data_IF_140500531693
#
_entry.id   IF_140500531693
#
_cell.length_a   1.000
_cell.length_b   1.000
_cell.length_c   1.000
_cell.angle_alpha   90.00
_cell.angle_beta   90.00
_cell.angle_gamma   90.00
#
_symmetry.space_group_name_H-M   'P 1'
#
loop_
_entity.id
_entity.type
_entity.pdbx_description
1 polymer ?
#
# COMPACT_ATOMS: atom_id res chain seq x y z
N UNK A 1 -19.33 -22.13 4.38
CA UNK A 1 -17.93 -21.13 4.83
C UNK A 1 -18.35 -20.70 6.20
N UNK A 2 -19.51 -21.03 6.65
CA UNK A 2 -19.79 -20.15 7.72
C UNK A 2 -18.68 -20.46 9.34
N UNK A 3 -17.85 -21.90 9.12
CA UNK A 3 -17.05 -21.62 10.60
C UNK A 3 -15.36 -21.02 10.51
N UNK A 4 -15.27 -20.78 9.02
CA UNK A 4 -13.93 -20.07 8.94
C UNK A 4 -13.62 -18.70 8.82
N UNK A 5 -12.55 -18.28 9.83
CA UNK A 5 -12.75 -17.02 9.95
C UNK A 5 -12.38 -15.46 8.86
N UNK A 6 -12.78 -15.58 7.92
CA UNK A 6 -12.36 -15.57 6.65
C UNK A 6 -11.98 -14.00 7.16
N UNK A 7 -12.58 -12.99 7.33
CA UNK A 7 -12.85 -11.43 7.16
C UNK A 7 -11.77 -11.14 8.79
N UNK A 8 -11.32 -11.88 9.37
CA UNK A 8 -10.60 -11.60 10.40
C UNK A 8 -9.14 -12.09 10.17
N UNK A 9 -8.76 -13.17 9.00
CA UNK A 9 -7.56 -13.32 8.61
C UNK A 9 -7.14 -12.17 7.63
N UNK A 10 -8.00 -11.57 6.98
CA UNK A 10 -7.88 -10.83 6.00
C UNK A 10 -7.80 -9.48 6.33
N UNK A 11 -8.35 -8.99 7.60
CA UNK A 11 -7.77 -7.85 8.35
C UNK A 11 -6.45 -7.82 9.01
N UNK A 12 -6.39 -8.95 9.40
CA UNK A 12 -4.80 -9.63 10.41
C UNK A 12 -3.54 -9.24 9.05
N UNK A 13 -4.18 -10.09 7.80
CA UNK A 13 -3.18 -9.63 7.02
C UNK A 13 -2.96 -7.79 6.44
N UNK A 14 -4.30 -7.45 6.29
CA UNK A 14 -4.29 -6.00 5.85
C UNK A 14 -3.46 -5.26 6.82
N UNK A 15 -3.46 -5.39 8.37
CA UNK A 15 -2.66 -4.92 9.16
C UNK A 15 -0.95 -5.12 8.74
N UNK A 16 -0.43 -6.10 8.44
CA UNK A 16 0.43 -6.65 7.95
C UNK A 16 1.36 -6.02 7.12
N UNK A 17 0.57 -5.81 6.38
CA UNK A 17 0.57 -4.99 4.63
C UNK A 17 1.08 -3.31 5.31
N UNK A 18 0.13 -3.13 6.38
CA UNK A 18 0.42 -1.31 6.30
C UNK A 18 1.48 -0.99 7.42
N UNK A 19 1.79 -2.17 8.24
CA UNK A 19 3.15 -1.66 8.87
C UNK A 19 4.30 -2.22 8.45
N UNK A 20 4.58 -3.13 7.58
CA UNK A 20 5.81 -4.08 7.32
C UNK A 20 6.11 -4.49 5.93
N UNK A 21 4.86 -5.05 5.55
CA UNK A 21 4.85 -6.00 4.67
C UNK A 21 4.43 -5.82 3.42
N UNK A 22 4.59 -4.69 2.44
CA UNK A 22 4.70 -4.14 1.34
C UNK A 22 4.23 -5.27 0.42
N UNK A 23 5.29 -6.65 0.51
CA UNK A 23 5.61 -7.48 -0.49
C UNK A 23 3.84 -8.35 -0.78
N UNK A 24 2.98 -8.57 0.10
CA UNK A 24 2.09 -8.90 0.11
C UNK A 24 0.59 -7.98 -0.25
N UNK A 25 0.94 -6.71 -0.60
CA UNK A 25 -0.20 -5.80 -0.85
C UNK A 25 -1.01 -5.99 -1.88
N UNK A 26 -0.56 -6.92 -2.67
CA UNK A 26 -1.46 -7.35 -4.30
C UNK A 26 -2.00 -8.27 -4.07
N UNK A 27 -1.69 -8.94 -2.94
CA UNK A 27 -2.38 -10.82 -2.89
C UNK A 27 -3.66 -10.79 -2.21
N UNK A 28 -2.92 -9.55 -0.88
CA UNK A 28 -4.38 -9.35 -0.06
C UNK A 28 -5.35 -8.32 -0.39
N UNK A 29 -5.09 -7.55 -1.78
CA UNK A 29 -5.86 -6.53 -2.14
C UNK A 29 -6.88 -7.57 -3.41
N UNK A 30 -6.42 -8.77 -3.38
CA UNK A 30 -7.23 -9.01 -4.09
C UNK A 30 -8.35 -10.35 -3.61
N UNK A 31 -7.48 -11.42 -2.31
CA UNK A 31 -8.44 -11.72 -1.12
C UNK A 31 -9.77 -11.01 -0.58
N UNK A 32 -9.22 -9.47 -0.83
CA UNK A 32 -9.95 -8.66 0.54
C UNK A 32 -11.32 -8.60 -0.42
N UNK A 33 -11.29 -8.92 -2.11
CA UNK A 33 -12.64 -8.28 -2.86
C UNK A 33 -13.86 -9.33 -2.64
N UNK A 34 -13.71 -10.21 -1.84
CA UNK A 34 -14.36 -11.98 -1.77
C UNK A 34 -14.62 -12.11 -0.15
N UNK A 35 -14.61 -10.49 0.68
CA UNK A 35 -15.05 -10.77 1.95
C UNK A 35 -16.33 -11.08 2.15
N UNK A 36 -17.42 -10.61 1.22
CA UNK A 36 -18.78 -10.79 1.66
C UNK A 36 -19.36 -11.93 1.02
N UNK A 37 -18.06 -13.16 0.26
CA UNK A 37 -18.85 -14.21 -0.40
C UNK A 37 -17.56 -15.15 -0.82
N UNK A 38 -16.66 -15.29 0.37
CA UNK A 38 -15.87 -16.37 0.02
C UNK A 38 -15.91 -17.22 -0.45
N UNK A 39 -15.07 -17.94 -0.95
CA UNK A 39 -14.83 -19.49 -1.78
C UNK A 39 -13.79 -20.50 -0.98
N UNK A 40 -13.73 -22.01 -1.69
CA UNK A 40 -12.83 -22.89 -0.90
C UNK A 40 -11.19 -22.18 -1.60
N UNK A 41 -11.15 -21.61 -3.11
CA UNK A 41 -9.97 -21.63 -3.21
C UNK A 41 -9.85 -20.28 -2.74
N UNK A 42 -10.39 -19.35 -1.90
CA UNK A 42 -9.81 -17.91 -2.00
C UNK A 42 -8.66 -18.45 -0.42
N UNK A 43 -10.07 -18.92 0.43
CA UNK A 43 -9.37 -19.50 1.85
C UNK A 43 -7.80 -20.22 1.29
N UNK A 44 -7.69 -20.77 0.29
CA UNK A 44 -6.57 -21.48 0.31
C UNK A 44 -5.53 -20.19 -0.32
N UNK A 45 -6.19 -19.59 -0.64
CA UNK A 45 -4.98 -18.17 -1.81
C UNK A 45 -4.71 -17.33 -0.32
N UNK A 46 -5.69 -17.15 0.76
CA UNK A 46 -5.15 -16.68 2.03
C UNK A 46 -4.46 -17.74 3.38
N UNK A 47 -4.56 -18.77 2.87
CA UNK A 47 -3.62 -19.60 3.92
C UNK A 47 -2.02 -19.92 3.14
N UNK A 48 -2.28 -19.85 1.99
CA UNK A 48 -0.75 -19.41 0.78
C UNK A 48 0.22 -18.28 1.39
N UNK A 49 -0.67 -17.19 1.78
CA UNK A 49 -0.21 -15.34 2.12
C UNK A 49 0.23 -16.30 3.46
N UNK A 50 -0.29 -16.78 4.18
CA UNK A 50 0.66 -17.07 5.71
C UNK A 50 1.09 -17.92 5.71
N UNK A 51 1.19 -19.13 5.02
CA UNK A 51 2.47 -19.36 4.53
C UNK A 51 3.90 -18.73 3.97
N UNK A 52 3.60 -18.07 3.15
CA UNK A 52 4.56 -16.89 2.52
C UNK A 52 4.94 -16.34 4.03
N UNK A 53 4.45 -15.46 4.49
CA UNK A 53 4.92 -14.55 5.78
C UNK A 53 5.64 -15.41 6.66
N UNK A 54 5.15 -16.72 6.89
CA UNK A 54 6.05 -17.83 8.23
C UNK A 54 7.22 -18.26 7.38
N UNK A 55 7.52 -18.42 6.49
CA UNK A 55 8.82 -18.41 5.97
C UNK A 55 9.91 -17.52 5.57
N UNK A 56 9.00 -16.32 5.04
CA UNK A 56 9.95 -14.85 5.07
C UNK A 56 9.83 -14.02 6.55
N UNK A 57 9.57 -14.41 7.77
CA UNK A 57 9.45 -13.72 8.66
C UNK A 57 11.04 -13.12 8.85
N UNK A 58 11.51 -12.95 8.77
CA UNK A 58 12.50 -12.83 8.82
C UNK A 58 12.84 -11.37 7.74
N UNK A 59 11.99 -10.90 6.90
CA UNK A 59 12.16 -9.77 6.14
C UNK A 59 11.56 -8.39 6.82
N UNK A 60 12.24 -7.97 6.68
CA UNK A 60 12.11 -6.39 7.44
C UNK A 60 12.10 -5.41 6.29
N UNK A 61 11.77 -4.33 6.49
CA UNK A 61 12.06 -2.80 5.76
C UNK A 61 13.08 -2.18 6.40
N UNK A 62 14.54 -1.97 5.54
CA UNK A 62 15.53 -1.54 5.69
C UNK A 62 15.89 -0.36 5.25
N UNK A 63 15.67 0.90 6.50
CA UNK A 63 16.45 2.51 6.07
C UNK A 63 17.77 2.55 5.96
N UNK A 64 18.52 3.23 5.11
CA UNK A 64 19.50 3.12 5.09
C UNK A 64 19.72 5.13 5.35
N UNK A 65 20.44 5.49 5.94
CA UNK A 65 20.95 6.87 6.19
C UNK A 65 21.22 7.47 4.67
N UNK A 66 20.56 7.90 3.79
CA UNK A 66 20.68 8.28 2.44
C UNK A 66 20.51 10.15 2.89
N UNK A 67 20.51 10.54 1.55
CA UNK A 67 19.34 12.01 1.65
C UNK A 67 17.88 11.37 1.31
N UNK A 68 17.44 12.93 2.12
CA UNK A 68 15.25 12.54 2.35
C UNK A 68 14.68 12.79 0.81
N UNK A 69 15.09 12.12 0.19
CA UNK A 69 14.57 12.54 -1.44
C UNK A 69 13.50 11.42 -1.48
N UNK A 70 12.34 12.05 -1.32
CA UNK A 70 11.02 10.90 -1.81
C UNK A 70 11.35 10.65 -3.31
N UNK A 71 11.11 9.24 -3.76
CA UNK A 71 11.29 8.74 -4.95
C UNK A 71 9.77 7.92 -4.97
N UNK A 72 8.73 8.08 -6.28
CA UNK A 72 7.60 7.81 -6.39
C UNK A 72 7.86 6.57 -7.61
N UNK A 73 6.91 5.33 -7.39
CA UNK A 73 7.25 4.04 -8.12
C UNK A 73 5.30 3.85 -8.64
N UNK A 74 5.33 4.28 -10.27
CA UNK A 74 3.70 3.26 -10.71
C UNK A 74 4.12 2.12 -11.36
N UNK A 75 2.87 1.45 -11.15
CA UNK A 75 2.66 0.30 -12.59
C UNK A 75 1.02 -0.34 -12.38
N UNK A 76 0.57 -0.62 -13.67
CA UNK A 76 -0.33 -1.01 -13.99
C UNK A 76 -0.55 -2.47 -14.44
N UNK A 77 -1.61 -3.13 -13.49
CA UNK A 77 -2.11 -4.35 -14.67
C UNK A 77 -3.54 -4.17 -15.84
N UNK A 78 -3.45 -4.39 -17.54
CA UNK A 78 -4.74 -4.03 -17.82
C UNK A 78 -5.32 -5.33 -17.50
N UNK A 79 -6.31 -4.85 -17.12
CA UNK A 79 -7.96 -5.74 -17.06
C UNK A 79 -7.54 -7.00 -16.33
N UNK A 80 -6.88 -6.99 -15.51
CA UNK A 80 -6.46 -8.54 -14.41
C UNK A 80 -7.69 -9.13 -13.80
N UNK A 81 -8.54 -8.24 -13.81
CA UNK A 81 -9.61 -8.46 -12.95
C UNK A 81 -10.74 -9.03 -13.94
N UNK A 82 -10.61 -10.28 -14.30
CA UNK A 82 -11.58 -11.33 -15.16
C UNK A 82 -13.51 -10.95 -14.79
N UNK A 83 -13.70 -11.02 -13.54
CA UNK A 83 -14.88 -10.84 -12.91
C UNK A 83 -15.35 -9.02 -13.54
N UNK A 84 -15.15 -7.78 -13.32
CA UNK A 84 -14.78 -6.56 -13.70
C UNK A 84 -14.60 -6.01 -14.79
N UNK A 85 -13.03 -6.55 -15.49
CA UNK A 85 -12.43 -6.01 -16.61
C UNK A 85 -11.84 -4.67 -15.92
N UNK A 86 -11.43 -4.54 -14.80
CA UNK A 86 -10.89 -3.18 -14.15
C UNK A 86 -9.36 -3.94 -13.92
N UNK A 87 -8.05 -2.69 -14.39
CA UNK A 87 -7.15 -2.41 -13.81
C UNK A 87 -6.68 -2.44 -12.30
N UNK A 88 -5.91 -3.13 -11.84
CA UNK A 88 -5.19 -2.46 -10.76
C UNK A 88 -3.87 -1.91 -10.96
N UNK A 89 -3.70 -0.59 -9.99
CA UNK A 89 -2.58 0.58 -9.91
C UNK A 89 -2.21 0.09 -8.89
N UNK A 90 -0.66 -0.45 -8.79
CA UNK A 90 0.34 -0.29 -7.93
C UNK A 90 1.30 1.00 -7.98
N UNK A 91 1.31 1.23 -6.61
CA UNK A 91 2.46 2.13 -6.19
C UNK A 91 3.45 2.31 -5.49
N UNK A 92 4.28 2.33 -5.26
CA UNK A 92 5.53 2.20 -3.73
C UNK A 92 6.52 3.78 -3.82
N UNK A 93 6.28 4.65 -2.76
CA UNK A 93 7.19 5.59 -2.62
C UNK A 93 8.41 5.07 -1.69
N UNK A 94 9.40 5.54 -2.09
CA UNK A 94 10.52 5.41 -1.03
C UNK A 94 11.01 6.23 -0.87
N UNK A 95 11.95 6.33 0.59
CA UNK A 95 12.83 7.46 1.39
C UNK A 95 13.84 6.87 2.07
N UNK A 96 15.18 7.50 2.24
CA UNK A 96 16.01 6.71 3.26
C UNK A 96 16.46 5.49 2.75
N UNK A 97 16.29 4.86 1.10
CA UNK A 97 16.42 3.68 0.64
C UNK A 97 15.26 2.50 1.12
N UNK A 98 14.54 2.92 1.73
CA UNK A 98 13.43 1.93 2.14
C UNK A 98 12.06 2.58 1.43
N UNK A 99 10.72 1.87 1.74
CA UNK A 99 9.89 2.05 1.30
C UNK A 99 8.93 2.54 2.61
N UNK A 100 8.13 3.93 2.05
CA UNK A 100 7.51 4.59 2.96
C UNK A 100 6.06 4.17 2.84
N UNK A 101 5.32 4.42 1.54
CA UNK A 101 4.42 4.41 1.22
C UNK A 101 4.23 3.29 0.36
N UNK A 102 3.06 2.21 0.12
CA UNK A 102 2.54 1.59 -0.88
C UNK A 102 1.42 0.92 -0.98
N UNK A 103 1.36 0.77 -2.24
CA UNK A 103 -0.54 0.51 -2.42
C UNK A 103 -0.54 -0.24 -3.67
N UNK A 104 -1.63 -1.44 -3.65
CA UNK A 104 -2.05 -1.84 -4.93
C UNK A 104 -3.84 -1.87 -5.07
N UNK A 105 -4.58 -1.11 -5.89
CA UNK A 105 -5.70 -0.70 -5.57
C UNK A 105 -5.92 -0.96 -6.77
N UNK A 106 -7.42 -1.37 -7.34
CA UNK A 106 -8.56 -1.64 -8.26
C UNK A 106 -8.99 -0.53 -9.12
N UNK A 107 -8.37 -0.23 -10.29
CA UNK A 107 -8.95 1.03 -10.75
C UNK A 107 -10.68 1.69 -10.98
N UNK A 108 -11.01 2.53 -10.25
CA UNK A 108 -12.73 3.09 -10.99
C UNK A 108 -12.77 2.96 -12.17
N UNK A 109 -11.98 3.50 -12.90
CA UNK A 109 -12.47 3.00 -14.37
C UNK A 109 -12.25 1.63 -15.29
N UNK A 110 -13.29 1.41 -16.15
CA UNK A 110 -12.07 -0.13 -16.86
C UNK A 110 -11.67 0.96 -18.23
N UNK A 111 -10.43 0.71 -17.67
CA UNK A 111 -9.20 1.54 -19.46
C UNK A 111 -9.72 0.23 -20.49
N UNK A 112 -10.08 1.05 -21.96
CA UNK A 112 -9.74 0.43 -23.16
C UNK A 112 -8.32 0.34 -23.37
N UNK A 113 -6.95 0.60 -23.05
CA UNK A 113 -5.77 0.24 -23.53
C UNK A 113 -4.71 0.18 -21.84
N UNK A 114 -3.86 -0.95 -22.35
CA UNK A 114 -2.84 -0.53 -21.49
C UNK A 114 -2.29 0.47 -21.06
N UNK A 115 -2.20 1.62 -22.18
CA UNK A 115 -1.32 2.77 -21.70
C UNK A 115 -2.52 4.12 -20.94
N UNK A 116 -3.63 3.50 -21.06
CA UNK A 116 -4.74 4.46 -20.25
C UNK A 116 -4.53 4.08 -18.90
N UNK A 117 -4.32 2.36 -18.60
CA UNK A 117 -4.47 2.15 -17.01
C UNK A 117 -3.17 2.68 -16.93
N UNK A 118 -2.33 2.55 -17.37
CA UNK A 118 -0.84 3.19 -17.03
C UNK A 118 -1.18 4.87 -16.80
N UNK A 119 -1.71 5.62 -17.65
CA UNK A 119 -2.18 6.67 -17.28
C UNK A 119 -2.64 7.07 -15.89
N UNK A 120 -4.27 6.23 -15.33
CA UNK A 120 -4.67 6.46 -14.65
C UNK A 120 -3.80 6.30 -13.18
N UNK A 121 -2.97 5.12 -13.47
CA UNK A 121 -2.06 4.64 -12.12
C UNK A 121 -1.13 6.04 -12.12
N UNK A 122 -0.48 6.60 -13.06
CA UNK A 122 0.49 7.42 -12.74
C UNK A 122 -0.55 9.09 -12.62
N UNK A 123 -1.06 9.21 -12.82
CA UNK A 123 -2.23 10.00 -12.40
C UNK A 123 -2.31 10.07 -11.02
N UNK A 124 -2.46 9.05 -10.63
CA UNK A 124 -3.08 8.73 -8.51
C UNK A 124 -1.74 8.81 -8.25
N UNK A 125 -0.26 8.49 -8.76
CA UNK A 125 0.75 8.51 -8.18
C UNK A 125 1.14 10.19 -7.87
N UNK A 126 0.68 10.98 -8.95
CA UNK A 126 1.14 12.20 -9.14
C UNK A 126 0.52 13.26 -7.76
N UNK A 127 -0.90 12.85 -7.87
CA UNK A 127 -1.49 13.57 -6.53
C UNK A 127 -1.20 13.10 -5.54
N UNK A 128 -0.59 11.88 -4.98
CA UNK A 128 -0.27 11.46 -3.73
C UNK A 128 1.10 12.04 -3.94
N UNK A 129 1.84 11.95 -4.75
CA UNK A 129 3.12 12.99 -4.50
C UNK A 129 3.17 14.41 -4.40
N UNK A 130 2.24 14.95 -5.29
CA UNK A 130 2.30 16.09 -4.86
C UNK A 130 1.47 16.58 -3.14
N UNK A 131 0.57 16.25 -2.45
CA UNK A 131 0.90 15.54 -0.72
C UNK A 131 1.52 15.31 -0.40
N UNK A 132 2.62 14.36 -0.79
CA UNK A 132 4.02 13.79 0.19
C UNK A 132 4.66 14.99 0.09
N UNK A 133 5.13 15.49 -1.27
CA UNK A 133 6.14 16.95 -1.14
C UNK A 133 5.31 18.32 -0.32
N UNK A 134 4.25 18.53 -0.17
CA UNK A 134 3.60 19.56 0.90
C UNK A 134 3.80 19.28 1.60
N UNK A 135 4.02 17.80 2.46
CA UNK A 135 3.83 17.09 3.82
C UNK A 135 5.50 17.69 4.50
N UNK A 136 6.08 17.21 3.09
CA UNK A 136 8.12 17.30 3.57
C UNK A 136 8.33 18.50 3.77
N UNK A 137 7.51 19.68 3.24
CA UNK A 137 7.99 20.48 3.00
C UNK A 137 7.82 21.17 5.00
N UNK A 138 6.82 21.49 5.04
CA UNK A 138 5.41 21.61 6.27
C UNK A 138 6.64 20.69 6.89
N UNK A 139 7.07 19.81 7.27
CA UNK A 139 7.56 18.73 8.36
C UNK A 139 9.07 19.35 8.33
N UNK A 140 9.66 19.38 7.54
CA UNK A 140 11.17 19.85 7.51
C UNK A 140 11.19 21.50 7.89
N UNK A 141 10.53 22.37 7.99
CA UNK A 141 9.93 23.56 8.52
C UNK A 141 10.32 23.68 10.41
N UNK A 142 8.75 22.50 10.70
CA UNK A 142 8.69 22.14 11.83
C UNK A 142 10.34 21.25 12.39
N UNK A 143 10.56 20.70 11.70
CA UNK A 143 12.35 19.88 12.19
C UNK A 143 13.40 20.68 12.69
N UNK A 144 12.93 21.55 11.70
CA UNK A 144 13.99 22.97 12.04
C UNK A 144 13.66 23.74 13.13
N UNK A 145 12.49 23.92 13.64
CA UNK A 145 11.89 24.44 15.09
C UNK A 145 12.09 23.89 16.38
N UNK A 146 12.27 22.35 15.81
CA UNK A 146 11.98 21.53 17.59
C UNK A 146 12.99 20.51 18.09
N UNK A 147 14.21 20.77 17.14
CA UNK A 147 14.71 19.19 17.46
C UNK A 147 14.42 18.12 17.20
N UNK A 148 15.65 17.26 16.69
CA UNK A 148 15.51 15.96 15.85
C UNK A 148 14.46 15.11 16.55
N UNK A 149 13.29 13.98 15.48
CA UNK A 149 12.85 13.08 15.30
C UNK A 149 13.87 12.18 14.69
N UNK A 150 13.55 10.62 15.09
CA UNK A 150 14.20 10.27 14.46
C UNK A 150 14.20 9.69 12.91
N UNK A 151 14.87 9.34 11.95
CA UNK A 151 14.47 8.80 10.74
C UNK A 151 12.74 7.98 10.64
N UNK A 152 12.79 7.10 11.55
CA UNK A 152 12.01 5.81 11.92
C UNK A 152 10.53 6.91 12.22
N UNK A 153 10.47 7.72 13.16
CA UNK A 153 9.61 8.53 13.48
C UNK A 153 8.82 9.66 12.19
N UNK A 154 9.68 10.14 11.41
CA UNK A 154 9.26 10.86 10.35
C UNK A 154 8.62 9.37 9.11
N UNK A 155 8.55 8.37 9.14
CA UNK A 155 8.24 7.25 8.25
C UNK A 155 6.93 6.76 9.16
N UNK A 156 6.64 6.95 10.32
CA UNK A 156 5.60 6.56 11.28
C UNK A 156 4.30 7.52 11.26
N UNK A 157 4.71 8.81 10.97
CA UNK A 157 3.61 9.92 10.82
C UNK A 157 3.35 10.05 9.55
N UNK A 158 4.27 10.26 8.79
CA UNK A 158 4.17 10.31 7.06
C UNK A 158 2.67 9.23 7.42
N UNK A 159 3.14 8.15 7.36
CA UNK A 159 2.54 7.08 7.09
C UNK A 159 0.83 7.09 7.60
N UNK A 160 0.86 7.00 9.41
CA UNK A 160 -0.37 7.35 10.15
C UNK A 160 -1.28 8.63 9.43
N UNK A 161 -0.55 9.76 9.01
CA UNK A 161 -1.28 11.07 8.28
C UNK A 161 -1.86 10.63 7.17
N UNK A 162 -0.90 9.73 6.55
CA UNK A 162 -1.42 9.32 5.04
C UNK A 162 -2.98 8.68 5.11
N UNK A 163 -2.61 7.43 5.94
CA UNK A 163 -4.14 6.76 6.37
C UNK A 163 -5.17 7.10 7.29
N UNK A 164 -4.88 8.67 7.73
CA UNK A 164 -5.92 8.94 8.09
C UNK A 164 -7.00 10.48 7.05
N UNK A 165 -5.88 10.38 6.17
CA UNK A 165 -6.53 11.37 4.88
C UNK A 165 -6.99 10.38 4.21
N UNK A 166 -6.66 9.23 4.21
CA UNK A 166 -6.98 8.48 2.70
C UNK A 166 -8.46 7.81 3.17
N UNK A 167 -8.29 7.32 4.30
CA UNK A 167 -9.93 6.72 5.32
C UNK A 167 -11.06 7.36 5.39
N UNK A 168 -10.69 8.97 5.27
CA UNK A 168 -11.54 10.09 5.77
C UNK A 168 -11.71 10.42 7.35
N UNK A 169 -11.39 9.78 8.29
CA UNK A 169 -11.10 9.51 8.94
C UNK A 169 -10.55 10.45 10.38
N UNK A 170 -11.48 11.74 10.75
CA UNK A 170 -10.77 12.45 11.50
C UNK A 170 -10.73 11.63 12.98
N UNK A 171 -9.45 12.08 12.93
CA UNK A 171 -9.12 11.77 14.77
C UNK A 171 -9.51 12.86 15.63
#
# INVERSE_FOLDING_TARGET
MSNIPYASAVGSLMYAILCTRPDICYSVGMVSRYQSNPGHDHWTAVKNILKYLRRTKDYMLVYVSKDLILTGYTDSDFQSNKDARKSTSGSVFTMNGGAVVWRSIKQLCIPDSTMEAEYVATCEVAKEAAEMKFWNEEEVENYKANNTPSAVEMVEIVSLKLLSTINGFKL
#
